data_IF_114895509391
#
_entry.id   IF_114895509391
#
_cell.length_a   1.000
_cell.length_b   1.000
_cell.length_c   1.000
_cell.angle_alpha   90.00
_cell.angle_beta   90.00
_cell.angle_gamma   90.00
#
_symmetry.space_group_name_H-M   'P 1'
#
loop_
_entity.id
_entity.type
_entity.pdbx_description
1 polymer ?
#
# COMPACT_ATOMS: atom_id res chain seq x y z
N UNK A 1 20.44 1.19 -13.84
CA UNK A 1 19.09 1.20 -13.01
C UNK A 1 18.79 -0.47 -13.05
N UNK A 2 18.34 -0.81 -13.42
CA UNK A 2 17.23 -2.34 -13.59
C UNK A 2 18.52 -2.92 -12.94
N UNK A 3 19.57 -3.49 -13.02
CA UNK A 3 21.04 -4.11 -12.92
C UNK A 3 20.74 -4.44 -11.32
N UNK A 4 20.36 -3.29 -10.61
CA UNK A 4 20.28 -3.23 -9.21
C UNK A 4 19.09 -4.13 -8.78
N UNK A 5 18.23 -4.34 -9.33
CA UNK A 5 17.32 -5.28 -9.02
C UNK A 5 18.09 -6.68 -8.32
N UNK A 6 18.45 -7.26 -8.93
CA UNK A 6 19.63 -7.99 -8.42
C UNK A 6 20.05 -8.13 -6.88
N UNK A 7 20.02 -6.89 -6.05
CA UNK A 7 20.53 -6.48 -5.42
C UNK A 7 19.38 -6.35 -4.10
N UNK A 8 18.15 -6.17 -4.12
CA UNK A 8 17.10 -6.46 -3.23
C UNK A 8 16.65 -7.14 -2.73
N UNK A 9 16.16 -7.13 -1.72
CA UNK A 9 15.64 -8.21 -0.28
C UNK A 9 14.71 -9.13 -1.50
N UNK A 10 14.60 -10.04 -1.87
CA UNK A 10 13.32 -11.04 -2.42
C UNK A 10 12.35 -11.45 -0.88
N UNK A 11 13.19 -11.79 -0.07
CA UNK A 11 12.29 -12.13 1.10
C UNK A 11 11.47 -11.05 1.88
N UNK A 12 12.35 -9.81 2.04
CA UNK A 12 11.73 -8.64 1.95
C UNK A 12 10.00 -8.41 1.76
N UNK A 13 10.86 -8.45 0.19
CA UNK A 13 9.41 -8.17 -0.44
C UNK A 13 8.28 -8.92 -0.72
N UNK A 14 8.41 -10.25 -0.41
CA UNK A 14 7.61 -11.28 -0.42
C UNK A 14 6.75 -10.87 1.36
N UNK A 15 7.61 -10.64 1.88
CA UNK A 15 7.38 -10.61 3.53
C UNK A 15 6.53 -9.09 3.72
N UNK A 16 6.57 -8.32 3.28
CA UNK A 16 6.53 -6.72 2.98
C UNK A 16 4.96 -6.84 1.87
N UNK A 17 4.78 -7.75 0.80
CA UNK A 17 3.59 -8.28 0.33
C UNK A 17 2.41 -8.95 1.14
N UNK A 18 2.40 -10.39 1.74
CA UNK A 18 1.99 -10.89 2.96
C UNK A 18 1.73 -9.62 3.84
N UNK A 19 2.10 -9.26 4.28
CA UNK A 19 1.91 -8.01 5.22
C UNK A 19 0.42 -6.75 4.95
N UNK A 20 1.08 -6.52 3.30
CA UNK A 20 0.57 -5.17 3.12
C UNK A 20 -1.20 -5.48 2.56
N UNK A 21 -1.13 -7.06 2.22
CA UNK A 21 -2.54 -7.66 1.26
C UNK A 21 -2.92 -8.05 3.06
N UNK A 22 -2.55 -8.66 3.70
CA UNK A 22 -3.49 -8.97 5.38
C UNK A 22 -3.63 -7.11 5.67
N UNK A 23 -3.03 -6.52 5.57
CA UNK A 23 -3.74 -5.06 6.23
C UNK A 23 -4.58 -4.38 5.37
N UNK A 24 -5.18 -4.71 4.33
CA UNK A 24 -6.06 -4.76 3.02
C UNK A 24 -6.93 -5.44 3.41
N UNK A 25 -6.78 -6.72 3.93
CA UNK A 25 -8.06 -7.56 4.47
C UNK A 25 -8.27 -6.87 5.95
N UNK A 26 -7.67 -6.90 6.67
CA UNK A 26 -7.82 -6.51 7.93
C UNK A 26 -8.42 -4.90 8.40
N UNK A 27 -8.03 -4.05 7.73
CA UNK A 27 -8.68 -2.67 6.95
C UNK A 27 -9.88 -2.30 6.70
N UNK A 28 -10.09 -3.05 5.65
CA UNK A 28 -11.21 -2.77 5.00
C UNK A 28 -12.41 -4.15 5.22
N UNK A 29 -12.12 -5.24 6.27
CA UNK A 29 -13.01 -6.06 6.34
C UNK A 29 -13.02 -6.12 7.75
N UNK A 30 -12.43 -5.68 8.97
CA UNK A 30 -12.64 -5.91 10.12
C UNK A 30 -12.34 -4.76 11.24
N UNK A 31 -11.76 -4.06 10.69
CA UNK A 31 -11.61 -2.28 11.57
C UNK A 31 -12.67 -1.00 11.12
N UNK A 32 -12.40 -0.94 9.25
CA UNK A 32 -13.07 0.04 8.85
C UNK A 32 -14.11 -0.16 7.63
N UNK A 33 -14.68 -1.49 7.60
CA UNK A 33 -16.01 -2.21 6.86
C UNK A 33 -17.24 -1.00 7.05
N UNK A 34 -17.52 -0.17 7.16
CA UNK A 34 -18.78 0.53 7.76
C UNK A 34 -18.25 1.75 6.99
N UNK A 35 -17.07 2.49 7.06
CA UNK A 35 -16.61 3.55 7.14
C UNK A 35 -16.27 3.55 5.73
N UNK A 36 -15.83 2.19 5.03
CA UNK A 36 -15.41 1.37 3.55
C UNK A 36 -17.04 2.24 2.71
N UNK A 37 -17.50 1.17 3.49
CA UNK A 37 -18.93 1.56 2.55
C UNK A 37 -19.25 2.38 2.59
N UNK A 38 -19.52 3.14 3.90
CA UNK A 38 -20.12 4.89 3.41
C UNK A 38 -19.67 5.35 2.75
N UNK A 39 -18.14 5.83 2.88
CA UNK A 39 -17.50 6.39 1.67
C UNK A 39 -18.44 5.77 -0.39
N UNK A 40 -18.94 5.25 -0.48
CA UNK A 40 -19.40 4.83 -1.34
C UNK A 40 -20.50 4.34 -1.75
N UNK A 41 -21.30 5.07 -0.79
CA UNK A 41 -23.09 4.61 -0.79
C UNK A 41 -23.30 3.12 -0.66
N UNK A 42 -23.03 2.00 -0.38
CA UNK A 42 -23.16 1.04 -0.26
C UNK A 42 -22.92 0.20 1.29
N UNK A 43 -23.38 1.45 2.21
CA UNK A 43 -23.73 0.82 3.73
C UNK A 43 -24.54 -0.75 3.16
N UNK A 44 -24.33 -1.93 4.03
CA UNK A 44 -25.50 -2.72 3.87
C UNK A 44 -25.59 -3.72 2.60
N UNK A 45 -24.76 -2.97 1.75
CA UNK A 45 -24.86 -3.37 0.40
C UNK A 45 -23.34 -3.90 -0.17
N UNK A 46 -22.32 -4.27 0.44
CA UNK A 46 -21.32 -5.33 0.36
C UNK A 46 -21.74 -6.93 0.01
N UNK A 47 -21.63 -7.15 -0.75
CA UNK A 47 -21.40 -8.87 -1.13
C UNK A 47 -21.26 -9.81 0.27
N UNK A 48 -21.78 -10.37 0.54
CA UNK A 48 -21.02 -11.54 1.53
C UNK A 48 -19.88 -12.29 0.58
N UNK A 49 -20.08 -12.61 -0.33
CA UNK A 49 -19.16 -13.60 -1.01
C UNK A 49 -18.94 -12.59 -2.25
N UNK A 50 -17.84 -11.52 -2.54
CA UNK A 50 -17.26 -10.62 -3.37
C UNK A 50 -16.48 -11.72 -4.31
N UNK A 51 -16.51 -10.46 -5.88
CA UNK A 51 -15.89 -11.48 -6.54
C UNK A 51 -14.21 -11.68 -6.73
N UNK A 52 -13.65 -12.92 -7.25
CA UNK A 52 -12.26 -13.13 -6.71
C UNK A 52 -11.20 -12.35 -7.30
N UNK A 53 -11.61 -10.95 -8.10
CA UNK A 53 -11.14 -9.86 -8.38
C UNK A 53 -10.42 -9.31 -6.93
N UNK A 54 -11.63 -9.48 -6.17
CA UNK A 54 -11.37 -8.36 -4.85
C UNK A 54 -10.06 -9.24 -3.70
N UNK A 55 -10.09 -10.37 -3.84
CA UNK A 55 -8.91 -11.20 -3.35
C UNK A 55 -7.40 -11.20 -4.06
N UNK A 56 -7.17 -11.09 -5.34
CA UNK A 56 -6.16 -10.96 -6.00
C UNK A 56 -5.33 -9.42 -6.60
N UNK A 57 -6.63 -8.94 -6.76
CA UNK A 57 -6.21 -7.54 -7.24
C UNK A 57 -5.60 -6.98 -6.52
N UNK A 58 -5.62 -6.49 -5.24
CA UNK A 58 -5.02 -5.69 -4.09
C UNK A 58 -3.27 -5.96 -4.16
N UNK A 59 -3.19 -7.66 -3.86
CA UNK A 59 -1.89 -8.38 -4.24
C UNK A 59 -1.00 -7.92 -5.42
N UNK A 60 -1.64 -7.65 -6.54
CA UNK A 60 -1.09 -7.63 -8.16
C UNK A 60 -0.54 -6.31 -8.25
N UNK A 61 -1.45 -5.18 -7.98
CA UNK A 61 -1.79 -3.92 -7.73
C UNK A 61 -0.30 -3.45 -6.92
N UNK A 62 -0.56 -3.99 -5.59
CA UNK A 62 0.59 -3.96 -4.41
C UNK A 62 2.01 -3.77 -4.66
N UNK A 63 2.00 -5.52 -5.32
CA UNK A 63 3.43 -6.18 -5.99
C UNK A 63 4.67 -4.90 -6.04
N UNK A 64 4.02 -4.56 -7.35
CA UNK A 64 4.78 -2.87 -7.96
C UNK A 64 5.70 -1.90 -7.78
N UNK A 65 4.63 -1.90 -6.08
CA UNK A 65 5.05 -0.49 -6.00
C UNK A 65 6.09 -1.06 -4.78
N UNK A 66 5.58 -1.86 -4.08
CA UNK A 66 6.85 -2.91 -3.08
C UNK A 66 8.44 -3.04 -3.99
N UNK A 67 8.35 -3.99 -5.14
CA UNK A 67 9.81 -3.66 -5.89
C UNK A 67 10.34 -2.23 -6.05
N UNK A 68 9.22 -1.76 -6.58
CA UNK A 68 9.96 -0.54 -7.09
C UNK A 68 10.61 0.49 -5.59
N UNK A 69 9.59 0.47 -4.47
CA UNK A 69 10.34 0.92 -3.36
C UNK A 69 11.49 0.07 -2.89
N UNK A 70 11.58 -1.09 -2.79
CA UNK A 70 13.04 -2.05 -2.89
C UNK A 70 13.99 -1.33 -3.56
N UNK A 71 13.83 -0.86 -4.71
CA UNK A 71 14.82 -0.77 -5.82
C UNK A 71 14.89 0.37 -5.40
N UNK A 72 14.41 1.31 -5.48
CA UNK A 72 14.49 2.72 -5.00
C UNK A 72 15.32 2.81 -3.95
N UNK A 73 15.06 2.03 -2.75
CA UNK A 73 15.88 2.16 -0.96
C UNK A 73 17.34 2.23 -1.59
N UNK A 74 17.83 0.71 -2.68
CA UNK A 74 18.84 0.18 -2.97
C UNK A 74 19.42 1.53 -3.60
N UNK A 75 19.16 2.07 -4.95
CA UNK A 75 19.49 2.92 -5.74
C UNK A 75 19.68 4.00 -4.85
N UNK A 76 19.24 5.02 -3.85
CA UNK A 76 19.29 6.22 -2.99
C UNK A 76 20.20 5.52 -1.59
N UNK A 77 20.84 4.24 -1.54
CA UNK A 77 21.69 4.12 -0.34
C UNK A 77 20.96 3.89 1.41
N UNK A 78 19.51 3.65 1.04
CA UNK A 78 18.92 3.91 1.90
C UNK A 78 18.31 2.41 3.05
N UNK A 79 19.84 2.28 4.17
CA UNK A 79 20.77 1.40 4.53
C UNK A 79 20.40 1.76 6.65
N UNK A 80 19.44 2.90 6.42
CA UNK A 80 19.20 3.05 8.29
C UNK A 80 17.55 3.14 8.50
N UNK A 81 17.48 2.70 9.71
CA UNK A 81 15.36 2.37 10.30
C UNK A 81 15.10 4.14 9.41
N UNK A 82 15.75 5.49 10.10
CA UNK A 82 15.41 6.40 9.99
C UNK A 82 15.53 6.82 8.78
N UNK A 83 16.34 6.71 7.77
CA UNK A 83 16.13 7.16 6.66
C UNK A 83 14.82 6.23 5.65
N UNK A 84 14.72 4.98 5.90
CA UNK A 84 13.41 4.29 5.79
C UNK A 84 12.23 4.54 6.26
N UNK A 85 12.09 5.18 7.20
CA UNK A 85 10.57 5.84 7.32
C UNK A 85 10.71 7.21 6.59
N UNK A 86 11.57 7.91 6.87
CA UNK A 86 11.40 9.34 5.79
C UNK A 86 11.35 8.75 4.70
N UNK A 87 11.84 8.05 3.84
CA UNK A 87 11.64 7.31 2.01
C UNK A 87 10.43 7.09 2.65
N UNK A 88 9.40 6.24 3.39
CA UNK A 88 8.37 5.87 3.28
C UNK A 88 7.27 7.31 3.64
N UNK A 89 7.30 8.25 4.25
CA UNK A 89 6.67 9.34 4.19
C UNK A 89 6.81 10.11 3.30
N UNK A 90 8.12 10.34 2.38
CA UNK A 90 7.94 11.04 1.18
C UNK A 90 7.25 10.20 -0.09
N UNK A 91 7.49 8.98 0.07
CA UNK A 91 6.84 7.87 -1.48
C UNK A 91 5.41 8.06 -0.80
N UNK A 92 5.36 7.38 0.40
CA UNK A 92 3.80 7.04 1.13
C UNK A 92 2.88 8.46 0.68
N UNK A 93 2.97 9.81 1.17
CA UNK A 93 2.56 10.97 0.94
C UNK A 93 2.71 11.18 -0.82
N UNK A 94 3.47 11.08 -1.10
CA UNK A 94 3.57 12.04 -2.67
C UNK A 94 3.19 11.38 -3.42
N UNK A 95 3.34 10.06 -3.74
CA UNK A 95 2.82 9.27 -4.21
C UNK A 95 1.77 8.46 -4.23
N UNK A 96 1.25 7.52 -3.37
CA UNK A 96 0.58 6.32 -3.02
C UNK A 96 -1.02 7.49 -2.02
N UNK A 97 -0.68 8.30 -1.36
CA UNK A 97 -1.69 9.12 -0.82
C UNK A 97 -2.27 10.12 -1.75
N UNK A 98 -1.48 10.73 -2.86
CA UNK A 98 -1.56 11.70 -3.31
C UNK A 98 -2.75 10.75 -4.30
N UNK A 99 -2.11 9.96 -5.46
CA UNK A 99 -2.47 9.22 -6.03
C UNK A 99 -3.90 8.64 -5.87
N UNK A 100 -4.19 7.85 -4.32
CA UNK A 100 -5.48 7.45 -3.91
C UNK A 100 -6.62 9.24 -3.95
N UNK A 101 -6.50 10.03 -3.74
CA UNK A 101 -6.90 10.98 -3.83
C UNK A 101 -7.34 11.44 -5.23
N UNK A 102 -6.77 11.34 -6.32
CA UNK A 102 -6.95 11.87 -7.42
C UNK A 102 -7.44 10.58 -7.80
N UNK A 103 -7.48 9.21 -8.17
CA UNK A 103 -8.49 8.13 -8.14
C UNK A 103 -10.13 8.39 -7.59
N UNK A 104 -10.23 9.15 -6.62
CA UNK A 104 -10.77 9.08 -5.44
C UNK A 104 -11.82 10.46 -6.40
N UNK A 105 -11.50 11.61 -6.92
CA UNK A 105 -11.92 12.28 -7.90
C UNK A 105 -12.85 11.46 -8.97
N UNK A 106 -12.82 10.21 -9.05
CA UNK A 106 -13.67 9.93 -10.01
C UNK A 106 -15.10 10.02 -9.88
N UNK A 107 -15.98 10.09 -11.10
CA UNK A 107 -17.71 10.50 -10.20
C UNK A 107 -18.35 9.37 -10.05
N UNK A 108 -17.61 8.04 -10.03
CA UNK A 108 -18.27 7.28 -9.52
C UNK A 108 -17.89 6.78 -7.65
N UNK A 109 -17.37 7.29 -7.34
CA UNK A 109 -17.10 7.88 -5.90
C UNK A 109 -17.72 8.84 -5.04
N UNK A 110 -18.90 8.49 -4.78
CA UNK A 110 -19.54 9.42 -3.90
C UNK A 110 -19.26 10.51 -3.16
N UNK A 111 -18.11 9.81 -1.77
CA UNK A 111 -17.46 11.22 -0.59
C UNK A 111 -15.87 10.84 -1.09
N UNK A 112 -15.81 11.28 -2.31
CA UNK A 112 -14.07 11.28 -2.74
C UNK A 112 -13.32 11.26 -1.86
N UNK A 113 -13.36 12.52 -0.86
CA UNK A 113 -12.44 13.18 0.43
C UNK A 113 -12.52 11.98 1.34
N UNK A 114 -13.25 11.53 1.77
CA UNK A 114 -13.71 10.66 2.76
C UNK A 114 -12.70 9.34 2.10
N UNK A 115 -13.18 8.81 0.72
CA UNK A 115 -12.49 7.59 0.51
C UNK A 115 -11.09 7.74 0.49
N UNK A 116 -10.50 8.94 0.32
CA UNK A 116 -9.24 9.60 -0.09
C UNK A 116 -8.33 9.56 1.03
N UNK A 117 -8.78 9.91 2.24
CA UNK A 117 -8.47 9.92 3.33
C UNK A 117 -8.49 8.43 4.13
N UNK A 118 -9.58 7.92 3.96
CA UNK A 118 -9.09 5.84 4.40
C UNK A 118 -8.59 5.18 3.71
N UNK A 119 -8.57 5.25 2.36
CA UNK A 119 -7.35 4.46 1.84
C UNK A 119 -6.08 5.08 1.22
N UNK A 120 -5.85 6.78 1.54
CA UNK A 120 -4.73 7.02 1.60
C UNK A 120 -4.33 6.45 3.26
N UNK A 121 -4.76 6.46 3.75
CA UNK A 121 -4.44 6.16 5.56
C UNK A 121 -4.00 4.89 5.11
N UNK A 122 -4.20 3.83 4.76
CA UNK A 122 -4.53 2.73 4.15
C UNK A 122 -3.01 2.40 3.68
N UNK A 123 -2.92 3.19 2.37
CA UNK A 123 -1.66 3.27 1.42
C UNK A 123 -0.55 3.49 2.72
N UNK A 124 -0.25 4.84 3.22
CA UNK A 124 0.80 4.96 4.14
C UNK A 124 1.29 4.48 4.93
N UNK A 125 0.07 3.47 6.15
CA UNK A 125 0.44 2.43 6.72
C UNK A 125 1.47 0.87 6.10
N UNK A 126 0.62 0.94 4.95
CA UNK A 126 1.14 -0.42 4.42
C UNK A 126 2.74 -0.07 3.86
N UNK A 127 2.60 1.04 3.22
CA UNK A 127 4.08 1.43 2.60
C UNK A 127 4.84 1.78 3.86
N UNK A 128 4.76 2.18 4.82
CA UNK A 128 5.23 2.89 5.93
C UNK A 128 6.23 1.32 6.66
N UNK A 129 4.95 0.41 7.00
CA UNK A 129 5.80 -0.70 7.35
C UNK A 129 6.81 -1.46 6.26
N UNK A 130 5.84 -1.73 4.96
CA UNK A 130 6.97 -2.40 3.62
C UNK A 130 8.65 -1.95 3.82
N UNK A 131 8.38 -0.82 4.08
CA UNK A 131 9.75 -0.04 3.77
C UNK A 131 10.49 -0.44 5.14
N UNK A 132 10.01 -0.54 6.16
CA UNK A 132 11.18 -1.12 7.87
C UNK A 132 10.91 -2.53 7.23
N UNK A 133 10.52 -3.39 6.73
CA UNK A 133 10.41 -4.71 6.37
C UNK A 133 11.79 -5.19 5.72
N UNK A 134 11.41 -4.11 4.52
CA UNK A 134 13.10 -4.09 3.43
C UNK A 134 13.95 -3.68 3.79
N UNK A 135 13.59 -2.73 5.00
CA UNK A 135 15.40 -2.33 4.99
C UNK A 135 15.82 -3.35 6.27
N UNK A 136 15.29 -3.89 6.85
CA UNK A 136 15.43 -4.82 7.67
C UNK A 136 16.23 -5.90 7.17
N UNK A 137 15.81 -6.17 6.29
CA UNK A 137 15.49 -7.39 5.40
C UNK A 137 16.67 -7.32 4.24
N UNK A 138 17.02 -5.88 3.82
CA UNK A 138 18.10 -5.59 3.05
C UNK A 138 19.52 -6.58 3.58
N UNK A 139 19.96 -6.33 1.56
CA UNK A 139 21.13 -6.95 1.67
C UNK A 139 22.36 -6.12 1.83
N UNK A 140 23.46 -6.24 2.90
CA UNK A 140 24.55 -5.48 2.86
C UNK A 140 25.31 -5.67 2.08
#
# INVERSE_FOLDING_TARGET
>A
MLQKISKISWMGVVLSLVFYSFLGWLWFTVLFPNQYASTLDKLGLIPANPEPIYLYGPPLTILPTIITSALLMVLLNISSKKAAMEFAFIIGLGFLVANTFDIAINPNIPHPMAYGLLVGCFHMVGIFVSCLILQALSKK
#
